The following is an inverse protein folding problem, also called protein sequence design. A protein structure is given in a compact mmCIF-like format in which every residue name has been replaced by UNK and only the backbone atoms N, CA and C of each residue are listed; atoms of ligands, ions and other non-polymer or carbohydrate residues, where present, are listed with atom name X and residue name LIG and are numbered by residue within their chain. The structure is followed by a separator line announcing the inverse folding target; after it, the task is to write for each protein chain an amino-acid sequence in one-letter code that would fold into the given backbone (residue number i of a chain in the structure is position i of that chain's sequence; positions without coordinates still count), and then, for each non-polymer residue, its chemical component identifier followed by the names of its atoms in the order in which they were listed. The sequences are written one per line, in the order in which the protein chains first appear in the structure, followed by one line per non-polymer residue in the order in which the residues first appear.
data_IF_849622927305
#
_entry.id   IF_849622927305
#
_cell.length_a   1.000
_cell.length_b   1.000
_cell.length_c   1.000
_cell.angle_alpha   90.00
_cell.angle_beta   90.00
_cell.angle_gamma   90.00
#
_symmetry.space_group_name_H-M   'P 1'
#
loop_
_entity.id
_entity.type
_entity.pdbx_description
1 polymer ?
#
# COMPACT_ATOMS: atom_id res chain seq x y z
N UNK A 1 -15.78 -10.36 10.18
CA UNK A 1 -14.82 -9.17 9.83
C UNK A 1 -13.67 -10.36 8.89
N UNK A 2 -13.03 -9.26 7.97
CA UNK A 2 -11.92 -10.15 7.31
C UNK A 2 -10.80 -9.21 6.93
N UNK A 3 -8.97 -9.40 7.90
CA UNK A 3 -8.54 -9.28 7.38
C UNK A 3 -7.44 -9.74 6.40
N UNK A 4 -7.35 -9.30 5.27
CA UNK A 4 -6.01 -9.46 4.09
C UNK A 4 -4.74 -8.81 4.41
N UNK A 5 -3.82 -9.67 4.56
CA UNK A 5 -2.51 -9.37 4.57
C UNK A 5 -1.91 -8.60 3.36
N UNK A 6 -1.25 -7.46 2.56
CA UNK A 6 -1.29 -7.64 1.40
C UNK A 6 0.39 -7.25 1.01
N UNK A 7 0.72 -7.20 2.16
CA UNK A 7 2.54 -6.82 2.59
C UNK A 7 2.83 -6.90 3.76
N UNK A 8 4.34 -7.39 3.82
CA UNK A 8 4.82 -7.52 5.14
C UNK A 8 6.37 -7.13 5.99
N UNK A 9 6.86 -6.35 4.32
CA UNK A 9 8.22 -6.35 4.83
C UNK A 9 8.51 -4.65 5.34
N UNK A 10 9.54 -4.51 5.72
CA UNK A 10 9.77 -3.04 6.43
C UNK A 10 10.18 -1.89 5.09
N UNK A 11 11.02 -0.89 5.02
CA UNK A 11 10.83 0.10 4.55
C UNK A 11 11.61 -0.43 3.00
N UNK A 12 12.73 -1.13 3.15
CA UNK A 12 13.40 -1.47 2.17
C UNK A 12 12.85 -2.69 1.62
N UNK A 13 11.85 -3.38 2.05
CA UNK A 13 11.02 -4.40 1.07
C UNK A 13 12.08 -5.66 1.70
N UNK A 14 11.73 -6.96 1.06
CA UNK A 14 12.38 -8.22 0.55
C UNK A 14 12.03 -9.14 -0.04
N UNK A 15 13.29 -9.41 -0.86
CA UNK A 15 14.55 -8.52 -0.93
C UNK A 15 15.22 -7.63 -1.11
N UNK A 16 15.63 -6.87 0.25
CA UNK A 16 16.02 -5.58 -0.07
C UNK A 16 16.14 -5.06 -1.54
N UNK A 17 15.56 -3.69 -1.63
CA UNK A 17 15.76 -3.01 -3.43
C UNK A 17 17.10 -3.03 -3.57
N UNK A 18 18.17 -2.34 -3.25
CA UNK A 18 19.69 -2.31 -3.20
C UNK A 18 20.56 -3.64 -2.98
N UNK A 19 19.98 -4.55 -2.06
CA UNK A 19 20.99 -5.39 -1.18
C UNK A 19 21.37 -6.45 -2.53
N UNK A 20 22.34 -6.90 -2.32
CA UNK A 20 22.93 -8.19 -3.42
C UNK A 20 23.28 -9.10 -2.26
N UNK A 21 23.48 -9.42 -1.04
CA UNK A 21 23.74 -10.35 -0.55
C UNK A 21 23.37 -11.87 -0.67
N UNK A 22 23.86 -12.90 0.05
CA UNK A 22 23.60 -14.01 -0.24
C UNK A 22 22.00 -14.29 0.06
N UNK A 23 21.50 -13.80 1.04
CA UNK A 23 20.41 -14.20 1.51
C UNK A 23 19.35 -13.29 0.92
N UNK A 24 19.26 -12.13 0.19
CA UNK A 24 18.88 -11.61 -0.70
C UNK A 24 18.73 -12.20 -2.02
N UNK A 25 20.31 -12.61 -2.59
CA UNK A 25 20.05 -13.19 -4.00
C UNK A 25 18.90 -14.68 -3.95
N UNK A 26 19.13 -15.04 -2.96
CA UNK A 26 18.45 -16.46 -2.65
C UNK A 26 16.64 -16.43 -2.34
N UNK A 27 16.35 -15.59 -1.97
CA UNK A 27 14.96 -15.05 -1.88
C UNK A 27 14.79 -14.19 -3.12
N UNK A 28 15.16 -13.78 -3.87
CA UNK A 28 14.81 -13.54 -5.28
C UNK A 28 15.01 -14.69 -6.23
N UNK A 29 16.14 -15.60 -6.36
CA UNK A 29 16.14 -16.44 -6.77
C UNK A 29 14.62 -17.58 -6.63
N UNK A 30 14.40 -17.41 -5.31
CA UNK A 30 13.00 -18.74 -5.08
C UNK A 30 11.58 -17.91 -5.15
N UNK A 31 11.86 -17.10 -5.35
CA UNK A 31 10.34 -15.91 -5.72
C UNK A 31 9.44 -16.12 -4.73
N UNK A 32 7.73 -16.41 -4.95
CA UNK A 32 7.12 -16.90 -3.90
C UNK A 32 6.82 -16.02 -2.97
N UNK A 33 6.60 -16.98 -1.71
CA UNK A 33 6.69 -16.26 -0.26
C UNK A 33 7.73 -15.45 -0.06
N UNK A 34 8.87 -16.18 -0.85
CA UNK A 34 10.02 -15.57 -0.11
C UNK A 34 10.25 -13.83 -0.33
N UNK A 35 9.47 -13.36 -1.60
CA UNK A 35 9.18 -12.06 -1.82
C UNK A 35 8.22 -11.03 -0.66
N UNK A 36 8.91 -9.83 -0.40
CA UNK A 36 7.63 -9.41 1.05
C UNK A 36 7.75 -7.77 0.44
N UNK A 37 6.35 -7.77 0.07
CA UNK A 37 6.43 -6.05 -0.01
C UNK A 37 5.71 -5.16 0.89
N UNK A 38 6.11 -3.73 1.32
CA UNK A 38 5.98 -3.16 2.31
C UNK A 38 4.59 -2.80 2.89
N UNK A 39 4.52 -2.76 4.22
CA UNK A 39 3.08 -3.22 5.09
C UNK A 39 1.89 -2.60 4.60
N UNK A 40 0.90 -3.10 4.50
CA UNK A 40 -0.52 -2.85 3.82
C UNK A 40 -1.13 -3.93 4.33
N UNK A 41 -2.45 -3.47 4.97
CA UNK A 41 -3.86 -5.20 4.65
C UNK A 41 -5.14 -4.21 4.64
N UNK A 42 -5.77 -4.38 4.96
CA UNK A 42 -7.23 -4.27 3.55
C UNK A 42 -8.04 -5.17 4.85
N UNK A 43 -9.05 -4.67 5.35
CA UNK A 43 -10.40 -5.07 6.21
C UNK A 43 -11.69 -5.19 5.41
N UNK A 44 -12.42 -5.95 5.46
CA UNK A 44 -13.68 -6.05 4.61
C UNK A 44 -13.42 -5.72 3.08
N UNK A 45 -12.54 -5.33 2.62
CA UNK A 45 -12.57 -4.98 1.25
C UNK A 45 -13.14 -3.13 1.21
N UNK A 46 -12.71 -2.40 3.00
CA UNK A 46 -13.52 -1.29 2.75
C UNK A 46 -12.51 -0.47 3.50
N UNK A 47 -11.80 -0.70 4.16
CA UNK A 47 -10.79 -0.35 5.13
C UNK A 47 -9.25 -0.61 4.49
N UNK A 48 -8.45 0.07 4.52
CA UNK A 48 -7.22 0.15 3.71
C UNK A 48 -6.38 0.43 4.95
N UNK A 49 -5.36 -0.16 5.40
CA UNK A 49 -4.54 0.14 6.72
C UNK A 49 -3.11 0.21 6.06
N UNK A 50 -2.86 1.65 5.85
CA UNK A 50 -1.45 2.23 5.44
C UNK A 50 -1.73 2.00 4.10
N UNK A 51 -0.73 2.99 3.04
CA UNK A 51 -1.05 3.42 1.34
C UNK A 51 0.63 3.98 1.19
N UNK A 52 1.18 2.10 1.32
CA UNK A 52 2.74 2.14 0.77
C UNK A 52 2.80 2.64 -0.88
N UNK A 53 3.95 2.61 -1.03
CA UNK A 53 4.13 2.86 -2.66
C UNK A 53 4.19 0.78 -3.45
N UNK A 54 4.03 0.20 -2.69
CA UNK A 54 3.50 -0.98 -3.52
C UNK A 54 2.10 -1.42 -3.21
N UNK A 55 1.46 -0.32 -3.61
CA UNK A 55 -0.23 -0.55 -3.12
C UNK A 55 -0.95 -1.05 -4.83
N UNK A 56 -0.37 -0.45 -5.79
CA UNK A 56 -0.64 -0.39 -7.36
C UNK A 56 -0.17 -2.18 -6.96
N UNK A 57 0.78 -2.48 -6.99
CA UNK A 57 1.26 -4.21 -7.16
C UNK A 57 -0.23 -4.95 -6.45
N UNK A 58 0.00 -4.52 -5.35
CA UNK A 58 -0.87 -5.23 -4.55
C UNK A 58 -1.92 -5.76 -4.92
N UNK A 59 -2.87 -4.67 -5.40
CA UNK A 59 -3.91 -4.87 -6.10
C UNK A 59 -3.54 -5.44 -7.09
N UNK A 60 -3.01 -5.72 -8.29
CA UNK A 60 -2.70 -6.24 -9.15
C UNK A 60 -2.74 -8.05 -8.99
N UNK A 61 -1.98 -7.98 -7.74
CA UNK A 61 -1.57 -9.34 -7.93
C UNK A 61 -2.40 -9.91 -6.61
N UNK A 62 -3.60 -9.36 -6.17
CA UNK A 62 -4.64 -10.07 -5.61
C UNK A 62 -5.73 -10.42 -6.70
N UNK A 63 -5.98 -9.38 -7.95
CA UNK A 63 -6.74 -9.60 -8.86
C UNK A 63 -7.89 -8.34 -7.84
N UNK A 64 -7.92 -7.50 -6.94
CA UNK A 64 -8.37 -6.94 -6.46
C UNK A 64 -9.28 -5.29 -7.19
N UNK A 65 -9.61 -4.94 -6.89
CA UNK A 65 -10.41 -3.02 -6.76
C UNK A 65 -9.97 -2.86 -5.69
N UNK A 66 -9.82 -1.38 -5.63
CA UNK A 66 -10.06 -0.75 -4.15
C UNK A 66 -10.93 0.74 -4.42
N UNK A 67 -11.80 1.00 -5.77
CA UNK A 67 -13.00 1.99 -5.37
C UNK A 67 -14.02 2.14 -4.55
N UNK A 68 -13.91 0.86 -3.92
CA UNK A 68 -15.18 0.67 -3.29
C UNK A 68 -14.59 0.82 -1.42
N UNK A 69 -13.44 1.16 -1.45
CA UNK A 69 -12.60 1.80 -0.17
C UNK A 69 -13.15 2.90 0.49
N UNK A 70 -13.35 2.60 1.87
CA UNK A 70 -13.65 4.07 1.92
C UNK A 70 -13.03 4.98 2.84
N UNK A 71 -12.26 4.25 3.60
CA UNK A 71 -11.48 4.62 4.78
C UNK A 71 -9.77 4.12 4.84
N UNK A 72 -8.93 4.77 4.78
CA UNK A 72 -7.58 4.71 4.51
C UNK A 72 -6.59 4.96 6.18
N UNK A 73 -6.46 4.04 7.06
CA UNK A 73 -5.72 4.29 8.46
C UNK A 73 -4.15 4.08 8.15
N UNK A 74 -3.84 5.22 8.41
CA UNK A 74 -2.24 5.49 7.77
C UNK A 74 -1.70 5.29 9.79
N UNK A 75 -0.72 4.39 10.38
CA UNK A 75 -0.12 4.48 11.48
C UNK A 75 0.72 5.27 11.08
N UNK A 76 1.56 5.63 10.33
CA UNK A 76 2.38 6.66 10.69
C UNK A 76 3.04 7.65 8.94
N UNK A 77 3.70 8.87 8.96
CA UNK A 77 4.09 8.89 8.00
C UNK A 77 5.23 8.88 7.13
N UNK A 78 5.91 7.89 7.19
CA UNK A 78 7.01 6.99 6.84
C UNK A 78 6.58 6.57 5.16
N UNK A 79 7.54 6.98 4.36
CA UNK A 79 6.72 6.87 3.15
C UNK A 79 6.79 5.37 2.50
N UNK A 80 6.92 4.24 3.64
CA UNK A 80 6.90 2.72 3.10
C UNK A 80 5.27 2.60 3.37
N UNK A 81 4.99 3.45 4.75
CA UNK A 81 3.59 3.20 5.43
C UNK A 81 2.87 4.45 4.59
N UNK A 82 2.80 5.52 4.35
CA UNK A 82 2.24 6.53 3.66
C UNK A 82 2.53 7.10 2.06
N UNK A 83 2.41 6.79 1.19
CA UNK A 83 3.01 7.15 -0.27
C UNK A 83 1.63 8.29 -0.88
N UNK A 84 1.11 9.65 -0.30
CA UNK A 84 0.59 10.28 -0.85
C UNK A 84 -0.12 10.43 -2.17
N UNK A 85 0.94 10.18 -3.13
CA UNK A 85 1.08 10.75 -4.13
C UNK A 85 -0.14 9.55 -5.22
N UNK A 86 -0.24 8.18 -4.39
CA UNK A 86 -0.85 7.78 -4.79
C UNK A 86 -2.46 7.72 -5.22
N UNK A 87 -2.84 8.74 -4.25
CA UNK A 87 -4.13 9.46 -3.85
C UNK A 87 -4.51 10.27 -5.21
N UNK A 88 -3.46 10.73 -5.93
CA UNK A 88 -3.95 11.83 -7.25
C UNK A 88 -4.26 10.47 -8.05
N UNK A 89 -4.70 9.12 -8.28
CA UNK A 89 -4.18 8.81 -9.24
C UNK A 89 -6.06 8.00 -9.09
N UNK A 90 -6.47 8.75 -7.62
CA UNK A 90 -8.16 8.47 -7.87
C UNK A 90 -9.14 9.38 -8.78
N UNK A 91 -8.42 10.15 -8.82
CA UNK A 91 -8.95 11.33 -9.71
C UNK A 91 -9.21 11.76 -11.37
N UNK A 92 -10.22 12.73 -11.71
CA UNK A 92 -10.16 12.40 -12.78
C UNK A 92 -8.50 13.14 -13.23
N UNK A 93 -8.29 12.86 -15.13
CA UNK A 93 -8.51 11.63 -15.28
C UNK A 93 -8.28 9.92 -15.55
N UNK A 94 -7.55 10.24 -14.25
CA UNK A 94 -6.58 8.76 -14.17
C UNK A 94 -7.68 7.61 -14.05
N UNK A 95 -8.88 8.02 -12.97
CA UNK A 95 -9.60 6.79 -12.54
C UNK A 95 -10.93 7.45 -13.02
N UNK A 96 -11.88 6.29 -13.75
CA UNK A 96 -13.42 6.75 -13.55
C UNK A 96 -14.21 5.88 -13.06
N UNK A 97 -14.56 6.09 -11.30
CA UNK A 97 -15.30 5.09 -11.04
C UNK A 97 -16.74 5.81 -10.42
N UNK A 98 -18.11 5.54 -11.62
CA UNK A 98 -18.76 6.38 -11.10
C UNK A 98 -19.67 5.55 -9.59
N UNK A 99 -19.92 6.38 -8.31
CA UNK A 99 -20.47 5.64 -7.87
C UNK A 99 -19.70 5.40 -6.43
N UNK A 100 -18.15 5.63 -6.56
CA UNK A 100 -17.15 5.42 -5.82
C UNK A 100 -17.61 6.22 -4.34
N UNK A 101 -17.43 5.96 -3.38
CA UNK A 101 -17.54 6.69 -2.04
C UNK A 101 -16.51 7.84 -1.94
N UNK A 102 -16.77 8.40 -1.14
CA UNK A 102 -15.59 9.83 -0.78
C UNK A 102 -14.79 8.77 0.25
N UNK A 103 -13.60 9.09 -0.14
CA UNK A 103 -12.16 8.23 0.29
C UNK A 103 -12.10 9.29 1.83
N UNK A 104 -11.85 8.62 3.23
CA UNK A 104 -11.31 9.40 3.79
C UNK A 104 -10.22 8.89 4.45
N UNK A 105 -9.03 9.87 5.20
CA UNK A 105 -7.85 9.39 5.31
C UNK A 105 -7.54 9.78 6.60
N UNK A 106 -7.18 8.83 7.73
CA UNK A 106 -7.06 8.43 8.89
C UNK A 106 -5.75 8.93 9.37
N UNK A 107 -5.42 9.90 10.15
CA UNK A 107 -3.79 9.98 10.39
C UNK A 107 -3.03 10.67 11.68
N UNK A 108 -1.86 11.22 12.18
CA UNK A 108 -1.92 12.04 12.73
C UNK A 108 -1.23 13.41 12.04
N UNK A 109 -0.91 14.34 12.86
CA UNK A 109 -0.80 15.62 12.28
C UNK A 109 0.33 15.62 11.15
N UNK A 110 1.90 14.58 11.54
CA UNK A 110 2.70 14.84 11.02
C UNK A 110 2.29 13.59 9.18
N UNK A 111 1.13 12.55 9.19
CA UNK A 111 0.32 12.09 8.29
C UNK A 111 -0.70 13.57 7.33
N UNK A 112 -1.23 14.41 7.76
CA UNK A 112 -1.95 15.84 7.17
C UNK A 112 -0.48 16.73 7.05
N UNK A 113 0.55 16.94 7.25
CA UNK A 113 1.35 17.67 6.94
C UNK A 113 2.07 16.78 5.32
N UNK A 114 2.40 15.88 5.68
CA UNK A 114 2.79 14.69 4.12
C UNK A 114 1.74 14.89 3.03
N UNK A 115 0.65 14.97 3.25
CA UNK A 115 -0.54 14.76 2.67
C UNK A 115 -0.96 16.01 1.80
N UNK A 116 -0.73 17.11 2.63
CA UNK A 116 -0.38 18.59 2.49
C UNK A 116 0.75 19.55 1.40
N UNK A 117 1.66 18.42 1.58
CA UNK A 117 2.95 18.85 0.47
C UNK A 117 2.52 19.39 -1.45
#
# INVERSE_FOLDING_TARGET
MEIKYLGTAAAEGWPAVFCTCEACKRARALGGKNIRTRSQAIVDNTVLIDLPPDTYLHVLREGMTIDKVESVLITHSHQDHFYPMELLMRGEPYAHQPGAPVLTVYGNDKVEAAYRV
#
